data_IF_817963961661
#
_entry.id   IF_817963961661
#
_cell.length_a   1.000
_cell.length_b   1.000
_cell.length_c   1.000
_cell.angle_alpha   90.00
_cell.angle_beta   90.00
_cell.angle_gamma   90.00
#
_symmetry.space_group_name_H-M   'P 1'
#
loop_
_entity.id
_entity.type
_entity.pdbx_description
1 polymer ?
#
# COMPACT_ATOMS: atom_id res chain seq x y z
N UNK A 1 -56.57 13.32 -17.29
CA UNK A 1 -57.26 11.78 -16.86
C UNK A 1 -57.30 10.93 -17.92
N UNK A 2 -55.84 9.84 -17.52
CA UNK A 2 -55.78 8.56 -18.43
C UNK A 2 -55.46 7.63 -17.25
N UNK A 3 -56.14 6.37 -17.47
CA UNK A 3 -55.90 5.76 -16.47
C UNK A 3 -55.16 4.61 -17.17
N UNK A 4 -54.16 3.78 -16.75
CA UNK A 4 -54.09 2.20 -17.05
C UNK A 4 -54.87 0.98 -16.40
N UNK A 5 -54.93 -0.02 -16.75
CA UNK A 5 -55.92 -0.91 -16.58
C UNK A 5 -55.28 -2.34 -15.43
N UNK A 6 -54.17 -1.69 -14.88
CA UNK A 6 -53.75 -2.26 -13.27
C UNK A 6 -54.02 -1.34 -12.40
N UNK A 7 -54.79 -0.33 -12.21
CA UNK A 7 -55.26 0.20 -11.22
C UNK A 7 -53.90 1.44 -10.45
N UNK A 8 -52.68 0.98 -11.13
CA UNK A 8 -51.56 2.13 -10.38
C UNK A 8 -51.51 2.99 -11.29
N UNK A 9 -51.00 4.43 -10.47
CA UNK A 9 -51.09 5.83 -11.06
C UNK A 9 -49.57 5.92 -11.97
N UNK A 10 -49.56 6.37 -13.08
CA UNK A 10 -49.04 6.55 -13.98
C UNK A 10 -47.50 7.21 -13.21
N UNK A 11 -46.58 7.03 -13.91
CA UNK A 11 -44.93 7.47 -13.08
C UNK A 11 -44.90 8.93 -13.14
N UNK A 12 -45.54 9.52 -14.23
CA UNK A 12 -45.57 10.96 -14.41
C UNK A 12 -46.16 11.72 -13.23
N UNK A 13 -47.36 10.95 -13.03
CA UNK A 13 -48.45 11.41 -11.55
C UNK A 13 -47.45 11.88 -10.65
N UNK A 14 -46.89 10.92 -10.30
CA UNK A 14 -45.92 10.53 -8.91
C UNK A 14 -44.84 11.95 -9.02
N UNK A 15 -44.30 12.20 -10.09
CA UNK A 15 -43.50 13.16 -10.67
C UNK A 15 -44.53 15.06 -10.06
N UNK A 16 -45.00 14.73 -10.86
CA UNK A 16 -46.12 16.23 -10.82
C UNK A 16 -46.02 16.31 -8.80
N UNK A 17 -46.71 14.88 -7.83
CA UNK A 17 -47.00 15.27 -6.82
C UNK A 17 -45.93 15.46 -6.07
N UNK A 18 -44.78 15.48 -6.09
CA UNK A 18 -43.38 15.43 -5.52
C UNK A 18 -43.16 17.12 -5.46
N UNK A 19 -43.18 16.98 -6.64
CA UNK A 19 -43.15 18.83 -7.48
C UNK A 19 -43.71 19.67 -6.38
N UNK A 20 -44.94 19.43 -6.92
CA UNK A 20 -46.14 20.35 -5.63
C UNK A 20 -46.06 19.66 -4.27
N UNK A 21 -45.82 18.88 -3.85
CA UNK A 21 -45.18 18.92 -2.30
C UNK A 21 -44.06 19.58 -1.61
N UNK A 22 -43.17 19.43 -2.77
CA UNK A 22 -41.68 20.70 -2.68
C UNK A 22 -42.30 22.18 -3.21
N UNK A 23 -43.26 22.56 -3.81
CA UNK A 23 -43.68 23.88 -3.47
C UNK A 23 -44.14 24.50 -2.52
N UNK A 24 -45.53 23.01 -1.98
CA UNK A 24 -46.00 23.54 -0.66
C UNK A 24 -44.92 23.88 0.85
N UNK A 25 -44.01 22.65 1.01
CA UNK A 25 -43.40 22.58 2.03
C UNK A 25 -42.78 24.18 2.24
N UNK A 26 -42.53 24.71 0.71
CA UNK A 26 -41.83 26.00 0.92
C UNK A 26 -43.03 27.04 1.31
N UNK A 27 -44.20 26.83 1.47
CA UNK A 27 -45.32 28.22 1.40
C UNK A 27 -46.19 27.80 2.84
N UNK A 28 -45.31 27.00 3.93
CA UNK A 28 -45.71 27.16 5.28
C UNK A 28 -46.97 27.49 6.33
N UNK A 29 -48.32 27.12 5.79
CA UNK A 29 -49.00 27.01 5.62
C UNK A 29 -50.46 25.82 5.26
N UNK A 30 -50.71 25.05 6.33
CA UNK A 30 -51.53 24.30 5.69
C UNK A 30 -50.65 22.19 5.40
N UNK A 31 -49.64 22.72 5.78
CA UNK A 31 -49.39 20.98 5.47
C UNK A 31 -49.86 19.83 6.45
N UNK A 32 -50.19 20.08 7.44
CA UNK A 32 -50.46 19.42 8.24
C UNK A 32 -52.37 18.89 8.01
N UNK A 33 -53.06 19.73 7.78
CA UNK A 33 -54.26 19.42 7.38
C UNK A 33 -54.15 18.12 6.18
N UNK A 34 -53.38 19.02 5.07
CA UNK A 34 -53.15 17.99 4.11
C UNK A 34 -52.78 16.83 4.35
N UNK A 35 -51.44 16.55 5.31
CA UNK A 35 -51.23 15.16 5.54
C UNK A 35 -52.29 14.51 6.25
N UNK A 36 -53.09 15.06 6.99
CA UNK A 36 -54.44 14.17 7.20
C UNK A 36 -55.18 13.51 6.51
N UNK A 37 -55.57 14.45 5.72
CA UNK A 37 -56.29 13.82 4.67
C UNK A 37 -55.63 12.42 3.89
N UNK A 38 -54.92 12.84 3.63
CA UNK A 38 -54.31 11.05 2.70
C UNK A 38 -53.32 10.18 3.77
N UNK A 39 -53.57 10.45 4.84
CA UNK A 39 -53.81 9.46 5.76
C UNK A 39 -54.51 8.41 6.71
N UNK A 40 -56.05 9.56 6.19
CA UNK A 40 -56.93 8.64 6.71
C UNK A 40 -57.30 7.29 5.31
N UNK A 41 -57.27 8.28 4.39
CA UNK A 41 -57.57 7.29 3.04
C UNK A 41 -56.57 6.09 2.41
N UNK A 42 -55.33 5.60 3.29
CA UNK A 42 -54.51 4.45 3.50
C UNK A 42 -54.95 3.81 4.12
N UNK A 43 -55.66 4.21 5.26
CA UNK A 43 -56.16 3.01 6.77
C UNK A 43 -57.14 2.32 6.22
N UNK A 44 -57.97 2.28 5.08
CA UNK A 44 -59.26 1.91 4.82
C UNK A 44 -59.00 0.67 4.27
N UNK A 45 -57.56 -0.29 3.94
CA UNK A 45 -57.30 -1.10 3.24
C UNK A 45 -55.75 -2.10 3.58
N UNK A 46 -55.73 -2.15 5.09
CA UNK A 46 -54.64 -3.23 5.31
C UNK A 46 -55.27 -4.03 6.21
N UNK A 47 -55.02 -5.26 5.99
CA UNK A 47 -55.36 -6.24 6.91
C UNK A 47 -54.36 -6.65 8.19
N UNK A 48 -55.08 -7.00 9.76
CA UNK A 48 -54.28 -6.81 10.47
C UNK A 48 -52.86 -7.34 10.55
N UNK A 49 -52.97 -8.35 10.01
CA UNK A 49 -51.46 -8.88 9.58
C UNK A 49 -50.30 -8.34 9.20
N UNK A 50 -50.65 -7.17 7.97
CA UNK A 50 -49.67 -6.64 7.38
C UNK A 50 -48.68 -5.23 8.94
N UNK A 51 -49.99 -4.90 9.20
CA UNK A 51 -49.64 -4.00 10.55
C UNK A 51 -48.88 -4.85 11.50
N UNK A 52 -48.83 -5.74 12.19
CA UNK A 52 -48.09 -6.72 13.09
C UNK A 52 -46.72 -6.79 12.40
N UNK A 53 -46.48 -7.24 10.96
CA UNK A 53 -45.72 -7.28 10.26
C UNK A 53 -44.78 -5.71 10.40
N UNK A 54 -45.58 -4.66 10.15
CA UNK A 54 -44.96 -3.52 10.14
C UNK A 54 -44.20 -2.85 11.02
N UNK A 55 -45.09 -3.55 12.51
CA UNK A 55 -44.79 -2.65 13.84
C UNK A 55 -43.85 -3.33 14.22
N UNK A 56 -43.86 -4.55 13.83
CA UNK A 56 -42.30 -5.40 14.44
C UNK A 56 -41.36 -4.85 13.84
N UNK A 57 -41.36 -4.39 12.06
CA UNK A 57 -39.93 -3.89 11.65
C UNK A 57 -39.65 -2.28 12.06
N UNK A 58 -41.13 -1.68 12.40
CA UNK A 58 -40.81 -0.30 12.73
C UNK A 58 -39.84 -0.21 14.53
N UNK A 59 -40.21 -1.41 15.01
CA UNK A 59 -39.68 -1.59 16.08
C UNK A 59 -38.39 -1.83 16.67
N UNK A 60 -37.44 -2.73 15.40
CA UNK A 60 -36.28 -3.61 15.29
C UNK A 60 -35.56 -2.35 15.17
N UNK A 61 -35.76 -2.08 13.77
CA UNK A 61 -34.77 -0.62 13.00
C UNK A 61 -34.65 0.48 14.06
N UNK A 62 -35.93 1.08 13.99
CA UNK A 62 -36.06 2.73 14.61
C UNK A 62 -35.50 2.84 16.25
N UNK A 63 -36.19 1.28 17.11
CA UNK A 63 -35.15 1.38 18.39
C UNK A 63 -33.85 0.80 18.59
N UNK A 64 -33.46 0.19 17.65
CA UNK A 64 -31.62 -0.18 17.02
C UNK A 64 -31.50 1.17 16.95
N UNK A 65 -31.57 2.12 16.30
CA UNK A 65 -30.83 3.64 15.76
C UNK A 65 -31.03 4.18 17.24
N UNK A 66 -32.11 4.69 18.20
CA UNK A 66 -31.60 4.93 19.40
C UNK A 66 -31.39 3.92 20.30
N UNK A 67 -30.89 3.02 20.62
CA UNK A 67 -30.28 2.37 21.26
C UNK A 67 -28.78 3.26 21.16
N UNK A 68 -28.06 2.78 19.90
CA UNK A 68 -27.02 2.99 19.30
C UNK A 68 -26.49 4.50 19.51
N UNK A 69 -27.41 5.75 19.49
CA UNK A 69 -27.14 6.76 19.85
C UNK A 69 -27.54 7.60 21.53
N UNK A 70 -28.07 6.46 22.13
CA UNK A 70 -27.92 6.96 23.77
C UNK A 70 -26.61 6.47 23.83
N UNK A 71 -26.63 4.94 23.61
CA UNK A 71 -25.39 4.43 24.12
C UNK A 71 -23.93 5.20 23.68
N UNK A 72 -24.04 5.66 22.05
CA UNK A 72 -23.12 6.60 22.01
C UNK A 72 -22.66 7.62 22.74
N UNK A 73 -24.36 8.44 23.17
CA UNK A 73 -24.15 9.65 23.85
C UNK A 73 -23.30 9.28 25.84
N UNK A 74 -24.07 8.22 25.95
CA UNK A 74 -23.34 7.60 27.26
C UNK A 74 -22.13 7.38 27.05
N UNK A 75 -21.43 6.90 26.42
CA UNK A 75 -19.73 6.63 26.75
C UNK A 75 -19.44 7.95 26.18
N UNK A 76 -19.81 9.01 25.19
CA UNK A 76 -19.07 10.02 25.06
C UNK A 76 -18.67 11.06 26.70
N UNK A 77 -19.72 11.08 27.29
CA UNK A 77 -20.22 12.10 28.12
C UNK A 77 -18.97 11.25 29.66
N UNK A 78 -18.67 9.68 29.63
CA UNK A 78 -17.71 9.22 30.45
C UNK A 78 -16.47 9.38 29.83
N UNK A 79 -16.60 8.91 28.49
CA UNK A 79 -15.00 9.16 27.99
C UNK A 79 -14.32 10.66 27.85
N UNK A 80 -15.08 11.52 27.59
CA UNK A 80 -14.63 13.18 27.44
C UNK A 80 -14.16 13.62 28.70
N UNK A 81 -14.18 13.88 30.10
CA UNK A 81 -13.31 13.97 31.40
C UNK A 81 -12.03 12.74 31.38
N UNK A 82 -11.99 11.42 30.59
CA UNK A 82 -10.68 10.50 31.26
C UNK A 82 -9.86 11.04 29.81
N UNK A 83 -10.30 11.55 28.81
CA UNK A 83 -9.58 11.84 27.06
C UNK A 83 -9.29 13.16 27.38
N UNK A 84 -9.73 14.06 28.06
CA UNK A 84 -9.55 15.45 28.59
C UNK A 84 -7.89 15.07 30.04
N UNK A 85 -8.15 14.24 30.77
CA UNK A 85 -7.32 14.30 32.09
C UNK A 85 -5.72 13.81 30.85
N UNK A 86 -5.98 12.67 30.06
CA UNK A 86 -4.86 11.83 28.86
C UNK A 86 -4.36 12.58 27.91
N UNK A 87 -5.18 13.62 27.21
CA UNK A 87 -4.77 14.33 26.74
C UNK A 87 -3.67 15.66 27.19
N UNK A 88 -4.15 16.34 28.72
CA UNK A 88 -3.42 17.27 29.22
C UNK A 88 -1.71 16.34 29.69
N UNK A 89 -2.09 14.78 30.38
CA UNK A 89 -1.08 14.50 30.83
C UNK A 89 -0.38 14.02 29.49
N UNK A 90 -0.27 13.91 28.33
CA UNK A 90 0.00 13.76 27.08
C UNK A 90 1.05 14.71 26.80
N UNK A 91 0.27 16.24 26.58
CA UNK A 91 0.70 17.44 26.16
C UNK A 91 2.01 17.75 27.46
N UNK A 92 2.16 17.37 28.87
CA UNK A 92 2.99 18.07 29.42
C UNK A 92 4.22 17.16 29.54
N UNK A 93 4.16 15.80 28.98
CA UNK A 93 5.27 15.06 28.63
C UNK A 93 5.92 15.57 27.61
N UNK A 94 7.36 15.79 27.94
CA UNK A 94 8.34 16.00 27.38
C UNK A 94 8.32 15.07 25.78
N UNK A 95 7.85 13.79 26.62
CA UNK A 95 8.49 13.02 25.12
C UNK A 95 7.37 13.14 24.12
N UNK A 96 6.16 13.49 24.37
CA UNK A 96 5.03 13.45 23.62
C UNK A 96 5.32 14.63 22.96
N UNK A 97 5.39 15.88 23.13
CA UNK A 97 6.20 16.50 22.53
C UNK A 97 7.36 16.79 21.39
N UNK A 98 7.88 15.66 21.88
CA UNK A 98 9.68 15.49 21.41
C UNK A 98 8.81 14.56 20.05
N UNK A 99 8.19 13.79 20.28
CA UNK A 99 7.54 13.05 19.01
C UNK A 99 6.86 13.33 18.50
N UNK A 100 5.71 14.40 18.46
CA UNK A 100 5.03 15.31 18.17
C UNK A 100 5.31 15.99 17.28
N UNK A 101 6.80 16.84 17.90
CA UNK A 101 7.77 17.51 16.91
C UNK A 101 8.34 16.80 15.65
N UNK A 102 8.81 15.12 16.13
CA UNK A 102 9.60 14.74 15.03
C UNK A 102 8.50 14.32 13.93
N UNK A 103 7.13 13.85 14.11
CA UNK A 103 6.45 13.54 13.11
C UNK A 103 5.53 14.82 12.27
N UNK A 104 5.16 15.68 12.83
CA UNK A 104 5.12 17.42 12.43
C UNK A 104 5.97 18.16 11.65
N UNK A 105 7.40 17.99 12.07
CA UNK A 105 8.19 18.14 10.90
C UNK A 105 8.35 17.09 9.85
N UNK A 106 7.93 17.07 8.62
CA UNK A 106 8.37 16.07 7.47
C UNK A 106 9.17 15.35 7.18
N UNK A 107 8.94 14.33 8.15
CA UNK A 107 9.45 13.35 8.28
C UNK A 107 11.12 13.37 8.24
N UNK A 108 12.09 12.76 9.31
CA UNK A 108 13.29 13.19 9.20
C UNK A 108 13.38 11.84 8.60
N UNK A 109 13.31 10.84 7.56
CA UNK A 109 13.54 10.25 6.59
C UNK A 109 14.02 10.55 5.76
N UNK A 110 13.39 12.05 5.11
CA UNK A 110 14.56 12.30 3.78
C UNK A 110 16.04 12.87 4.17
N UNK A 111 16.16 13.52 5.81
CA UNK A 111 17.48 13.79 5.87
C UNK A 111 18.42 12.66 6.74
N UNK A 112 17.63 11.37 7.34
CA UNK A 112 18.20 10.08 7.77
C UNK A 112 18.42 9.18 6.68
N UNK A 113 17.65 8.97 5.62
CA UNK A 113 18.53 8.94 4.34
C UNK A 113 19.91 9.23 3.64
N UNK A 114 19.06 10.92 3.54
CA UNK A 114 20.50 11.30 2.50
C UNK A 114 22.05 11.12 3.13
N UNK A 115 21.93 11.34 4.91
CA UNK A 115 23.30 11.42 5.58
C UNK A 115 23.70 10.22 5.85
N UNK A 116 22.62 9.44 5.90
CA UNK A 116 23.28 7.84 6.18
C UNK A 116 23.50 6.73 5.06
N UNK A 117 22.41 6.47 4.00
CA UNK A 117 22.59 5.90 2.88
C UNK A 117 23.56 6.64 1.86
N UNK A 118 22.98 7.90 1.29
CA UNK A 118 24.09 8.69 0.34
C UNK A 118 25.06 9.27 0.83
N UNK A 119 25.42 9.40 1.98
CA UNK A 119 26.72 9.62 2.80
C UNK A 119 27.89 8.01 2.36
N UNK A 120 27.56 6.89 3.03
CA UNK A 120 27.94 5.77 3.47
C UNK A 120 28.25 5.34 2.31
N UNK A 121 27.21 5.30 0.94
CA UNK A 121 27.36 4.82 -0.26
C UNK A 121 28.59 5.84 -0.64
N UNK A 122 28.61 7.21 -0.74
CA UNK A 122 29.54 7.77 -1.41
C UNK A 122 31.09 7.66 -0.66
N UNK A 123 31.28 7.69 0.62
CA UNK A 123 32.67 7.25 1.41
C UNK A 123 33.10 5.86 0.99
N UNK A 124 31.82 4.83 0.50
CA UNK A 124 32.10 3.58 0.14
C UNK A 124 32.81 3.51 -1.00
N UNK A 125 31.83 4.25 -2.34
CA UNK A 125 32.51 4.29 -3.10
C UNK A 125 33.66 4.96 -4.01
N UNK A 126 34.05 6.10 -3.10
CA UNK A 126 35.35 6.26 -3.26
C UNK A 126 36.18 5.98 -2.65
N UNK A 127 35.71 5.39 -1.73
CA UNK A 127 37.25 4.51 -0.74
C UNK A 127 37.43 3.37 -1.30
N UNK A 128 36.25 2.57 -2.10
CA UNK A 128 36.67 1.30 -2.70
C UNK A 128 36.74 1.14 -3.92
N UNK A 129 35.96 1.84 -4.97
CA UNK A 129 35.69 1.73 -6.41
C UNK A 129 36.78 2.96 -6.48
N UNK A 130 36.64 4.03 -6.36
CA UNK A 130 37.59 5.13 -7.21
C UNK A 130 39.03 4.48 -6.82
N UNK A 131 39.44 4.22 -5.36
CA UNK A 131 41.02 4.22 -5.31
C UNK A 131 41.32 2.90 -5.69
N UNK A 132 40.80 2.00 -5.94
CA UNK A 132 41.02 0.77 -6.19
C UNK A 132 41.31 1.09 -7.81
N UNK A 133 40.27 1.53 -8.43
CA UNK A 133 40.45 1.77 -10.14
C UNK A 133 41.32 2.36 -10.11
N UNK A 134 41.52 3.75 -9.59
CA UNK A 134 42.86 4.71 -9.90
C UNK A 134 44.02 4.54 -9.55
N UNK A 135 44.34 3.55 -8.91
CA UNK A 135 45.84 2.39 -8.72
C UNK A 135 45.62 1.62 -8.83
N UNK A 136 44.48 0.85 -9.67
CA UNK A 136 44.66 -0.50 -10.34
C UNK A 136 45.17 0.11 -11.93
N UNK A 137 43.97 1.05 -12.16
CA UNK A 137 44.45 1.78 -13.87
C UNK A 137 45.81 1.96 -13.97
N UNK A 138 46.48 3.03 -13.11
CA UNK A 138 47.49 3.08 -12.71
C UNK A 138 48.72 1.97 -13.12
N UNK A 139 48.53 1.22 -12.30
CA UNK A 139 49.09 0.30 -12.24
C UNK A 139 49.63 -0.89 -13.48
N UNK A 140 48.28 -0.84 -14.49
CA UNK A 140 48.60 -1.85 -15.38
C UNK A 140 48.44 -0.79 -16.85
N UNK A 141 48.25 0.72 -16.32
CA UNK A 141 49.02 1.47 -17.94
C UNK A 141 50.48 2.11 -17.77
N UNK A 142 51.02 1.82 -16.25
CA UNK A 142 52.50 2.66 -15.92
C UNK A 142 53.42 1.78 -16.67
N UNK A 143 54.37 2.23 -16.88
CA UNK A 143 55.52 1.43 -16.96
C UNK A 143 55.52 -0.27 -16.58
N UNK A 144 55.59 0.17 -15.15
CA UNK A 144 55.47 -1.25 -14.79
C UNK A 144 54.65 -2.49 -15.14
N UNK A 145 53.50 -1.78 -15.11
CA UNK A 145 52.15 -2.89 -16.01
C UNK A 145 52.16 -3.37 -16.79
N UNK A 146 52.69 -2.40 -17.46
CA UNK A 146 52.94 -2.35 -19.41
C UNK A 146 54.66 -3.58 -19.42
N UNK A 147 55.48 -3.04 -18.46
CA UNK A 147 56.44 -4.35 -18.77
C UNK A 147 56.08 -5.62 -18.77
N UNK A 148 55.79 -6.24 -17.23
CA UNK A 148 55.09 -7.02 -16.57
C UNK A 148 54.22 -7.70 -17.46
N UNK A 149 53.38 -7.13 -18.48
CA UNK A 149 51.99 -7.87 -19.01
C UNK A 149 53.39 -8.46 -20.49
N UNK A 150 54.32 -7.14 -20.53
CA UNK A 150 55.15 -7.71 -22.03
C UNK A 150 55.62 -8.93 -21.85
N UNK A 151 56.49 -8.92 -20.51
CA UNK A 151 57.16 -10.15 -20.26
C UNK A 151 56.57 -11.45 -19.90
N UNK A 152 54.97 -11.33 -19.47
CA UNK A 152 54.61 -12.60 -19.54
C UNK A 152 53.88 -13.24 -21.08
N UNK A 153 53.64 -11.87 -21.77
CA UNK A 153 53.07 -12.35 -23.25
C UNK A 153 54.47 -12.88 -23.97
N UNK A 154 55.89 -12.11 -23.58
CA UNK A 154 56.65 -12.71 -24.67
C UNK A 154 56.89 -14.53 -23.92
N UNK A 155 57.05 -14.60 -22.67
CA UNK A 155 57.26 -15.60 -22.26
C UNK A 155 56.56 -17.12 -22.30
N UNK A 156 55.03 -16.13 -22.67
CA UNK A 156 54.49 -17.38 -23.67
C UNK A 156 54.24 -17.51 -25.15
N UNK A 157 54.87 -16.47 -25.57
CA UNK A 157 55.08 -16.90 -27.07
C UNK A 157 56.22 -17.42 -27.31
N UNK A 158 57.74 -17.43 -26.04
CA UNK A 158 58.72 -18.12 -26.03
C UNK A 158 58.40 -19.77 -25.61
N UNK A 159 57.33 -20.16 -24.70
CA UNK A 159 57.13 -21.30 -24.34
C UNK A 159 56.17 -22.35 -25.92
N UNK A 160 55.89 -21.21 -26.66
CA UNK A 160 55.41 -21.52 -28.26
C UNK A 160 56.00 -22.25 -28.80
N UNK A 161 57.11 -21.36 -29.01
CA UNK A 161 58.15 -21.26 -29.92
C UNK A 161 58.99 -22.91 -29.82
N UNK A 162 59.41 -23.01 -28.01
CA UNK A 162 60.74 -23.85 -27.52
C UNK A 162 59.51 -25.34 -27.69
N UNK A 163 58.89 -25.20 -28.40
CA UNK A 163 58.24 -26.49 -28.63
C UNK A 163 57.39 -27.47 -27.75
N UNK A 164 56.62 -26.23 -26.80
CA UNK A 164 56.11 -26.95 -25.85
C UNK A 164 54.87 -27.73 -26.04
N UNK A 165 53.91 -27.44 -26.74
CA UNK A 165 53.12 -27.41 -27.47
C UNK A 165 53.43 -28.81 -28.73
N UNK A 166 54.41 -28.85 -29.46
CA UNK A 166 54.57 -29.79 -30.01
C UNK A 166 55.40 -31.10 -29.05
N UNK A 167 55.79 -30.88 -28.12
CA UNK A 167 55.87 -31.80 -26.98
C UNK A 167 54.81 -32.77 -26.95
N UNK A 168 53.96 -31.96 -25.93
CA UNK A 168 52.47 -31.99 -25.61
C UNK A 168 52.58 -33.06 -26.10
N UNK A 169 52.07 -32.55 -27.70
CA UNK A 169 51.45 -33.69 -28.46
C UNK A 169 51.92 -35.05 -29.14
N UNK A 170 53.18 -34.35 -29.05
CA UNK A 170 53.99 -35.56 -30.18
C UNK A 170 54.68 -36.62 -28.69
N UNK A 171 54.56 -36.38 -27.94
CA UNK A 171 55.18 -37.37 -26.45
C UNK A 171 53.63 -37.73 -25.66
N UNK A 172 52.30 -37.11 -25.96
CA UNK A 172 51.36 -37.52 -24.58
C UNK A 172 51.07 -38.98 -25.63
N UNK A 173 51.30 -39.92 -25.68
CA UNK A 173 50.35 -41.18 -26.65
C UNK A 173 49.37 -41.43 -25.74
N UNK A 174 48.23 -41.58 -26.76
CA UNK A 174 47.02 -42.14 -26.39
C UNK A 174 46.99 -43.51 -27.15
N UNK A 175 46.76 -44.80 -26.03
CA UNK A 175 46.00 -44.10 -24.96
C UNK A 175 46.63 -43.57 -24.13
N UNK A 176 46.27 -43.07 -22.62
CA UNK A 176 47.25 -42.63 -21.42
C UNK A 176 47.72 -43.77 -20.89
N UNK A 177 48.45 -43.39 -19.80
CA UNK A 177 49.15 -44.78 -19.37
C UNK A 177 48.34 -45.13 -18.12
N UNK A 178 47.35 -44.77 -17.74
CA UNK A 178 46.57 -45.15 -16.83
C UNK A 178 45.08 -46.24 -17.49
N UNK A 179 45.22 -46.20 -18.56
CA UNK A 179 44.03 -47.02 -19.59
C UNK A 179 44.56 -48.60 -19.70
N UNK A 180 45.90 -49.23 -19.91
CA UNK A 180 45.93 -50.24 -19.61
C UNK A 180 45.85 -50.65 -18.45
N UNK A 181 45.81 -50.13 -17.27
CA UNK A 181 45.06 -50.37 -15.90
C UNK A 181 43.59 -50.82 -16.02
N UNK A 182 42.86 -50.13 -16.52
CA UNK A 182 41.86 -50.12 -16.59
C UNK A 182 41.06 -51.68 -17.67
N UNK A 183 41.97 -52.04 -18.46
CA UNK A 183 41.54 -53.42 -19.63
C UNK A 183 42.19 -54.38 -18.80
N UNK A 184 43.08 -54.64 -17.12
CA UNK A 184 43.92 -55.64 -16.83
C UNK A 184 43.40 -56.10 -15.52
N UNK A 185 41.60 -55.20 -15.37
CA UNK A 185 40.55 -55.74 -14.36
C UNK A 185 38.98 -55.93 -14.65
N UNK A 186 39.16 -56.62 -16.13
CA UNK A 186 37.86 -57.25 -16.42
C UNK A 186 38.12 -58.44 -16.58
#
# INVERSE_FOLDING_TARGET
MARNETGQPSQLSQGYLLESLSKSVRSGSNFYSKLRLNSITWLGGLGDDDVHSWLDALNEKELSRLIKNFLRASVAYNVNPVADQFQRAFQTSTFCNRLYSFFNKRWFFDQVLNDFLVRSFLRFGYEVSFEALDKGAIEILGPYGISYTFRRLAERISQLQSGFVVRRVRYDPWPPAWWGRLLRCG
#
